data_IF_489323746439
#
_entry.id   IF_489323746439
#
_cell.length_a   1.000
_cell.length_b   1.000
_cell.length_c   1.000
_cell.angle_alpha   90.00
_cell.angle_beta   90.00
_cell.angle_gamma   90.00
#
_symmetry.space_group_name_H-M   'P 1'
#
loop_
_entity.id
_entity.type
_entity.pdbx_description
1 polymer ?
#
# COMPACT_ATOMS: atom_id res chain seq x y z
N UNK A 1 17.25 49.04 -26.56
CA UNK A 1 18.32 48.53 -25.18
C UNK A 1 17.24 48.07 -23.73
N UNK A 2 17.16 46.96 -23.68
CA UNK A 2 16.36 45.75 -22.69
C UNK A 2 16.66 44.72 -22.87
N UNK A 3 17.71 44.29 -22.09
CA UNK A 3 18.42 42.88 -22.05
C UNK A 3 17.61 42.58 -20.48
N UNK A 4 16.66 41.32 -20.16
CA UNK A 4 16.31 41.49 -18.82
C UNK A 4 17.61 40.33 -18.69
N UNK A 5 18.77 41.10 -17.39
CA UNK A 5 19.91 40.16 -17.21
C UNK A 5 19.69 39.78 -16.04
N UNK A 6 18.65 40.34 -15.44
CA UNK A 6 18.28 39.18 -13.98
C UNK A 6 17.49 37.82 -13.76
N UNK A 7 17.12 36.63 -15.17
CA UNK A 7 16.37 35.59 -14.46
C UNK A 7 17.15 34.66 -14.36
N UNK A 8 18.17 34.49 -13.76
CA UNK A 8 19.13 33.21 -13.88
C UNK A 8 18.34 32.22 -13.14
N UNK A 9 17.82 31.03 -13.33
CA UNK A 9 16.99 30.03 -12.78
C UNK A 9 18.22 29.33 -12.69
N UNK A 10 18.50 29.28 -10.84
CA UNK A 10 19.27 28.56 -10.15
C UNK A 10 18.48 27.44 -9.71
N UNK A 11 18.36 26.66 -10.31
CA UNK A 11 17.19 25.10 -9.58
C UNK A 11 18.36 24.84 -8.65
N UNK A 12 18.25 24.40 -7.20
CA UNK A 12 18.86 24.19 -6.40
C UNK A 12 19.40 22.61 -7.04
N UNK A 13 20.79 22.40 -7.10
CA UNK A 13 21.41 21.16 -6.95
C UNK A 13 21.43 20.84 -5.80
N UNK A 14 20.62 19.69 -5.85
CA UNK A 14 20.47 18.85 -4.59
C UNK A 14 21.83 18.21 -5.01
N UNK A 15 22.30 18.39 -4.09
CA UNK A 15 24.26 17.27 -4.17
C UNK A 15 24.20 15.99 -3.09
N UNK A 16 23.54 16.29 -2.86
CA UNK A 16 22.59 15.52 -1.44
C UNK A 16 22.54 14.26 -3.16
N UNK A 17 23.19 12.48 -2.79
CA UNK A 17 22.35 11.73 -2.97
C UNK A 17 21.52 11.48 -1.79
N UNK A 18 20.32 11.45 -2.08
CA UNK A 18 19.03 10.93 -1.07
C UNK A 18 20.02 9.41 -0.58
N UNK A 19 20.54 9.66 0.50
CA UNK A 19 20.91 8.36 1.46
C UNK A 19 20.03 7.65 1.81
N UNK A 20 19.85 6.61 0.57
CA UNK A 20 19.11 4.91 1.03
C UNK A 20 18.24 4.67 1.80
N UNK A 21 17.19 4.59 1.34
CA UNK A 21 15.62 3.65 1.97
C UNK A 21 16.44 2.22 1.73
N UNK A 22 16.69 1.52 3.12
CA UNK A 22 17.36 -0.19 2.60
C UNK A 22 16.06 -0.68 2.04
N UNK A 23 16.80 -1.44 1.24
CA UNK A 23 15.52 -2.35 0.47
C UNK A 23 15.53 -3.85 1.73
N UNK A 24 13.99 -4.58 1.42
CA UNK A 24 14.33 -5.67 2.34
C UNK A 24 14.96 -6.60 2.49
N UNK A 25 15.88 -6.83 1.03
CA UNK A 25 17.28 -7.57 0.91
C UNK A 25 18.50 -7.23 1.60
N UNK A 26 18.72 -5.81 2.20
CA UNK A 26 19.97 -5.65 2.80
C UNK A 26 20.72 -4.91 2.40
N UNK A 27 20.85 -4.53 0.92
CA UNK A 27 21.15 -3.77 0.07
C UNK A 27 20.82 -2.28 -0.31
N UNK A 28 21.72 -1.68 -0.49
CA UNK A 28 21.69 -0.20 0.00
C UNK A 28 21.86 0.58 -1.98
N UNK A 29 20.66 0.76 -2.18
CA UNK A 29 20.64 1.71 -3.80
C UNK A 29 20.55 3.36 -3.67
N UNK A 30 21.36 3.39 -4.13
CA UNK A 30 21.58 4.59 -3.94
C UNK A 30 21.34 5.38 -5.30
N UNK A 31 19.82 6.50 -5.37
CA UNK A 31 19.09 7.42 -6.54
C UNK A 31 20.10 8.64 -6.40
N UNK A 32 20.49 8.44 -7.73
CA UNK A 32 21.65 9.39 -8.68
C UNK A 32 20.81 10.36 -8.93
N UNK A 33 21.20 11.66 -8.28
CA UNK A 33 20.53 12.68 -8.97
C UNK A 33 20.49 13.28 -9.91
N UNK A 34 19.58 13.58 -10.95
CA UNK A 34 19.42 14.42 -12.09
C UNK A 34 19.95 15.69 -12.06
N UNK A 35 21.12 15.99 -12.92
CA UNK A 35 21.31 17.41 -13.57
C UNK A 35 20.70 18.34 -14.09
N UNK A 36 20.42 19.30 -14.61
CA UNK A 36 20.11 20.26 -14.72
C UNK A 36 21.38 20.85 -16.07
N UNK A 37 21.08 20.36 -17.42
CA UNK A 37 22.32 21.15 -18.30
C UNK A 37 22.17 22.49 -18.99
N UNK A 38 23.04 23.23 -18.14
CA UNK A 38 22.99 24.72 -18.38
C UNK A 38 23.81 24.72 -19.91
N UNK A 39 22.50 25.44 -21.18
CA UNK A 39 23.36 26.27 -21.87
C UNK A 39 23.48 27.75 -21.72
N UNK A 40 25.22 27.84 -21.50
CA UNK A 40 25.71 29.41 -20.77
C UNK A 40 26.44 29.86 -22.21
N UNK A 41 26.08 30.87 -22.56
CA UNK A 41 26.86 31.82 -23.42
C UNK A 41 26.78 31.86 -25.25
N UNK A 42 26.28 32.98 -25.38
CA UNK A 42 26.84 33.27 -27.40
C UNK A 42 27.81 33.30 -27.70
N UNK A 43 29.03 33.30 -26.75
CA UNK A 43 30.51 33.53 -27.17
C UNK A 43 30.88 31.61 -27.62
N UNK A 44 30.35 30.92 -26.97
CA UNK A 44 30.68 29.24 -27.16
C UNK A 44 29.57 28.26 -28.14
N UNK A 45 28.63 29.18 -28.16
CA UNK A 45 27.25 28.28 -28.49
C UNK A 45 27.03 29.66 -29.97
N UNK A 46 27.74 29.97 -30.88
CA UNK A 46 27.83 31.05 -31.86
C UNK A 46 28.24 30.34 -33.10
N UNK A 47 27.35 30.51 -34.04
CA UNK A 47 27.01 30.20 -35.62
C UNK A 47 27.86 31.41 -36.65
N UNK A 48 28.57 32.35 -36.51
CA UNK A 48 29.22 33.30 -36.66
C UNK A 48 30.32 32.66 -37.88
N UNK A 49 31.16 31.93 -37.54
CA UNK A 49 31.84 31.17 -38.25
C UNK A 49 32.11 29.50 -38.31
N UNK A 50 32.30 28.93 -39.26
CA UNK A 50 32.12 27.36 -40.12
C UNK A 50 33.14 26.72 -38.24
N UNK A 51 34.05 27.23 -38.18
CA UNK A 51 34.94 26.83 -37.11
C UNK A 51 33.86 26.94 -35.64
N UNK A 52 33.85 27.73 -35.07
CA UNK A 52 32.30 27.97 -34.18
C UNK A 52 30.89 27.48 -34.38
N UNK A 53 30.39 27.38 -35.66
CA UNK A 53 29.83 26.24 -35.60
C UNK A 53 29.86 25.14 -35.74
N UNK A 54 31.12 23.97 -36.09
CA UNK A 54 31.70 23.00 -35.39
C UNK A 54 31.64 22.79 -33.78
N UNK A 55 32.35 23.75 -33.41
CA UNK A 55 32.33 23.82 -31.94
C UNK A 55 31.23 23.91 -31.05
N UNK A 56 30.48 24.79 -31.40
CA UNK A 56 28.34 24.30 -31.11
C UNK A 56 27.64 23.13 -31.49
N UNK A 57 27.95 22.30 -32.18
CA UNK A 57 27.89 21.30 -32.19
C UNK A 57 28.27 20.13 -31.73
N UNK A 58 29.30 19.99 -31.33
CA UNK A 58 30.06 18.78 -30.58
C UNK A 58 29.70 19.48 -28.90
N UNK A 59 29.47 20.56 -28.55
CA UNK A 59 28.85 21.01 -27.27
C UNK A 59 27.08 20.40 -27.31
N UNK A 60 26.61 20.80 -28.05
CA UNK A 60 25.09 20.07 -28.42
C UNK A 60 25.20 18.75 -28.17
N UNK A 61 26.25 18.08 -29.45
CA UNK A 61 25.85 16.45 -28.80
C UNK A 61 26.37 16.16 -27.51
N UNK A 62 27.32 16.85 -27.12
CA UNK A 62 27.48 16.43 -25.37
C UNK A 62 26.29 16.28 -23.96
N UNK A 63 25.85 17.96 -24.61
CA UNK A 63 24.53 17.59 -23.77
C UNK A 63 23.45 16.76 -24.24
N UNK A 64 23.30 16.93 -25.35
CA UNK A 64 22.14 16.20 -25.64
C UNK A 64 22.42 14.38 -25.50
N UNK A 65 23.38 13.49 -25.08
CA UNK A 65 24.29 12.47 -24.94
C UNK A 65 24.35 12.82 -22.73
N UNK A 66 24.37 13.86 -22.33
CA UNK A 66 24.02 14.17 -21.01
C UNK A 66 22.81 14.08 -20.66
N UNK A 67 21.65 14.45 -21.41
CA UNK A 67 20.17 14.12 -21.26
C UNK A 67 19.43 13.01 -21.32
N UNK A 68 20.35 12.28 -22.13
CA UNK A 68 20.09 11.15 -22.43
C UNK A 68 20.30 10.01 -21.40
N UNK A 69 21.55 9.98 -20.93
CA UNK A 69 21.95 9.61 -19.63
C UNK A 69 20.90 10.22 -18.42
N UNK A 70 20.43 11.30 -17.96
CA UNK A 70 19.75 11.47 -17.71
C UNK A 70 18.01 11.29 -17.69
N UNK A 71 17.58 10.68 -18.97
CA UNK A 71 16.39 10.23 -19.31
C UNK A 71 16.35 9.17 -18.80
N UNK A 72 17.71 8.20 -19.20
CA UNK A 72 17.80 6.76 -18.78
C UNK A 72 17.79 6.90 -17.09
N UNK A 73 18.30 7.53 -16.67
CA UNK A 73 18.33 7.27 -15.04
C UNK A 73 16.74 7.59 -13.90
N UNK A 74 16.04 8.29 -15.21
CA UNK A 74 14.90 9.00 -14.42
C UNK A 74 13.79 7.74 -15.10
N UNK A 75 13.73 7.09 -15.81
CA UNK A 75 13.51 5.95 -16.96
C UNK A 75 13.70 4.61 -15.76
N UNK A 76 15.56 4.19 -15.36
CA UNK A 76 15.13 3.62 -14.46
C UNK A 76 14.64 3.24 -13.06
N UNK A 77 14.62 5.12 -12.47
CA UNK A 77 13.62 5.09 -11.01
C UNK A 77 12.10 5.04 -11.27
N UNK A 78 11.81 4.76 -12.43
CA UNK A 78 10.23 4.79 -12.18
C UNK A 78 9.98 3.27 -12.34
N UNK A 79 11.24 2.51 -13.23
CA UNK A 79 10.81 0.94 -13.35
C UNK A 79 10.70 0.61 -11.80
N UNK A 80 12.00 1.07 -11.08
CA UNK A 80 11.71 0.48 -9.84
C UNK A 80 10.32 1.10 -9.32
N UNK A 81 9.60 2.29 -8.88
CA UNK A 81 8.65 2.44 -8.71
C UNK A 81 7.37 1.81 -8.78
N UNK A 82 7.33 1.35 -10.34
CA UNK A 82 6.22 0.43 -10.73
C UNK A 82 6.73 -0.51 -9.71
N UNK A 83 7.89 -1.34 -9.85
CA UNK A 83 7.95 -2.65 -9.23
C UNK A 83 7.88 -3.06 -7.95
N UNK A 84 7.94 -1.56 -6.88
CA UNK A 84 7.72 -1.81 -5.86
C UNK A 84 5.95 -1.19 -5.70
N UNK A 85 5.60 -0.63 -6.66
CA UNK A 85 4.04 -0.19 -6.15
C UNK A 85 3.07 -2.03 -6.36
N UNK A 86 3.59 -2.87 -7.55
CA UNK A 86 3.34 -4.13 -7.88
C UNK A 86 3.30 -4.70 -6.44
N UNK A 87 4.64 -5.14 -6.06
CA UNK A 87 5.15 -5.97 -4.67
C UNK A 87 4.00 -5.23 -3.72
N UNK A 88 4.19 -3.68 -3.54
CA UNK A 88 2.89 -3.53 -2.77
C UNK A 88 1.46 -3.69 -2.66
N UNK A 89 1.05 -4.02 -3.71
CA UNK A 89 -0.41 -4.10 -3.69
C UNK A 89 -0.61 -5.63 -3.55
N UNK A 90 0.43 -6.53 -4.37
CA UNK A 90 0.20 -7.61 -3.97
C UNK A 90 0.44 -7.79 -2.47
N UNK A 91 0.98 -7.32 -1.02
CA UNK A 91 0.96 -7.08 -0.22
C UNK A 91 -0.25 -6.98 0.60
N UNK A 92 -0.88 -5.81 0.11
CA UNK A 92 -2.10 -5.18 0.41
C UNK A 92 -3.05 -6.35 0.50
N UNK A 93 -3.31 -6.72 -0.97
CA UNK A 93 -4.16 -7.59 -1.35
C UNK A 93 -4.12 -9.02 -0.50
N UNK A 94 -2.91 -9.69 -0.21
CA UNK A 94 -2.77 -10.68 1.29
C UNK A 94 -2.72 -10.29 2.06
N UNK A 95 -2.64 -9.06 2.95
CA UNK A 95 -3.14 -8.40 3.47
C UNK A 95 -4.30 -8.42 4.45
N UNK A 96 -5.29 -7.66 3.13
CA UNK A 96 -6.94 -7.50 3.24
C UNK A 96 -7.53 -9.36 3.18
N UNK A 97 -7.08 -10.08 2.41
CA UNK A 97 -7.19 -11.30 2.68
C UNK A 97 -7.11 -12.26 3.99
N UNK A 98 -6.47 -11.98 4.50
CA UNK A 98 -5.69 -12.18 5.92
C UNK A 98 -6.80 -11.72 6.69
N UNK A 99 -6.77 -10.50 6.97
CA UNK A 99 -7.75 -9.99 7.97
C UNK A 99 -9.27 -10.34 7.57
N UNK A 100 -9.70 -10.42 6.41
CA UNK A 100 -10.67 -11.22 6.06
C UNK A 100 -11.28 -12.55 6.00
N UNK A 101 -10.06 -13.35 6.64
CA UNK A 101 -9.97 -14.75 7.07
C UNK A 101 -10.09 -14.75 8.91
N UNK A 102 -9.60 -13.73 9.30
CA UNK A 102 -9.71 -13.46 10.86
C UNK A 102 -10.80 -13.28 11.24
N UNK A 103 -12.20 -12.20 10.04
CA UNK A 103 -12.86 -11.76 10.81
C UNK A 103 -13.92 -12.69 10.21
N UNK A 104 -13.83 -13.34 9.14
CA UNK A 104 -14.90 -14.77 9.07
C UNK A 104 -14.81 -15.68 10.21
N UNK A 105 -13.62 -16.00 10.79
CA UNK A 105 -13.12 -17.07 11.90
C UNK A 105 -13.88 -16.53 13.52
N UNK A 106 -13.66 -14.84 13.41
CA UNK A 106 -13.98 -14.62 14.41
C UNK A 106 -15.75 -14.65 14.57
N UNK A 107 -16.70 -14.53 13.61
CA UNK A 107 -17.35 -14.21 12.93
C UNK A 107 -18.30 -15.77 13.12
N UNK A 108 -17.88 -16.84 12.42
CA UNK A 108 -17.87 -18.22 12.47
C UNK A 108 -17.74 -18.57 14.24
N UNK A 109 -16.95 -18.74 14.78
CA UNK A 109 -16.80 -18.26 16.32
C UNK A 109 -18.30 -18.20 16.81
N UNK A 110 -18.23 -16.74 17.64
CA UNK A 110 -19.38 -15.98 17.58
C UNK A 110 -20.40 -16.55 17.37
N UNK A 111 -20.72 -17.01 15.96
CA UNK A 111 -22.10 -17.40 15.53
C UNK A 111 -22.37 -18.91 16.40
N UNK A 112 -21.26 -19.60 16.11
CA UNK A 112 -21.54 -20.98 17.08
C UNK A 112 -21.58 -20.75 18.70
N UNK A 113 -21.23 -19.79 18.84
CA UNK A 113 -21.72 -19.39 20.47
C UNK A 113 -23.11 -18.98 21.01
N UNK A 114 -23.37 -18.46 19.81
CA UNK A 114 -24.61 -17.35 19.87
C UNK A 114 -25.84 -19.34 19.33
N UNK A 115 -25.61 -19.47 18.88
CA UNK A 115 -26.50 -20.89 18.23
C UNK A 115 -26.03 -21.76 19.46
N UNK A 116 -25.12 -22.32 20.24
CA UNK A 116 -25.18 -23.10 21.25
C UNK A 116 -25.93 -21.87 22.72
N UNK A 117 -25.95 -21.27 22.47
CA UNK A 117 -26.58 -20.62 23.91
C UNK A 117 -28.38 -20.56 23.34
N UNK A 118 -28.16 -20.58 22.09
CA UNK A 118 -29.94 -20.40 21.95
C UNK A 118 -30.76 -21.69 21.77
N UNK A 119 -29.83 -22.56 21.62
CA UNK A 119 -30.19 -23.84 21.57
C UNK A 119 -30.49 -24.37 23.35
N UNK A 120 -29.17 -24.15 24.15
CA UNK A 120 -29.43 -24.42 25.64
C UNK A 120 -30.57 -23.65 25.83
N UNK A 121 -30.87 -22.63 25.96
CA UNK A 121 -32.29 -21.71 26.37
C UNK A 121 -33.15 -22.24 26.09
N UNK A 122 -33.76 -22.98 24.71
CA UNK A 122 -34.56 -23.92 24.55
C UNK A 122 -34.89 -24.64 25.20
N UNK A 123 -33.49 -26.04 25.28
CA UNK A 123 -33.75 -27.01 25.83
C UNK A 123 -33.69 -26.75 27.26
N UNK A 124 -33.32 -25.50 28.45
CA UNK A 124 -33.62 -25.00 29.32
C UNK A 124 -35.16 -24.54 29.62
N UNK A 125 -35.82 -23.97 28.12
CA UNK A 125 -37.41 -23.97 28.88
C UNK A 125 -38.06 -25.11 28.06
N UNK A 126 -37.65 -25.97 27.40
CA UNK A 126 -38.41 -27.43 27.32
C UNK A 126 -38.10 -28.27 28.60
N UNK A 127 -37.11 -28.30 29.41
CA UNK A 127 -36.62 -29.50 30.31
C UNK A 127 -37.77 -28.56 31.58
N UNK A 128 -37.58 -27.37 31.83
CA UNK A 128 -38.70 -26.66 32.79
C UNK A 128 -40.00 -26.85 32.49
N UNK A 129 -40.60 -26.96 30.84
CA UNK A 129 -41.78 -26.85 30.48
C UNK A 129 -42.32 -28.79 31.46
N UNK A 130 -41.46 -29.53 30.78
CA UNK A 130 -41.51 -30.94 31.31
C UNK A 130 -41.26 -31.14 32.68
N UNK A 131 -40.98 -30.27 33.56
CA UNK A 131 -40.70 -30.88 34.77
C UNK A 131 -41.89 -29.96 35.67
N UNK A 132 -42.28 -29.26 34.57
CA UNK A 132 -43.97 -29.02 35.36
C UNK A 132 -44.75 -29.40 34.71
N UNK A 133 -44.80 -30.29 33.83
CA UNK A 133 -45.29 -31.02 33.75
C UNK A 133 -45.61 -32.79 34.60
N UNK A 134 -44.55 -33.21 34.57
CA UNK A 134 -44.40 -34.53 35.68
C UNK A 134 -44.72 -33.84 36.70
N UNK A 135 -44.57 -32.59 37.41
CA UNK A 135 -45.10 -32.24 39.00
C UNK A 135 -46.85 -32.53 38.63
N UNK A 136 -47.03 -32.14 37.65
CA UNK A 136 -48.74 -31.97 37.77
C UNK A 136 -49.13 -33.01 37.42
N UNK A 137 -49.14 -34.12 36.74
CA UNK A 137 -49.19 -35.40 36.99
C UNK A 137 -49.06 -36.00 37.66
N UNK A 138 -47.95 -36.11 38.96
CA UNK A 138 -47.79 -36.55 39.86
C UNK A 138 -48.68 -36.12 40.92
N UNK A 139 -49.03 -35.05 40.82
CA UNK A 139 -50.27 -34.80 41.76
C UNK A 139 -51.60 -34.99 41.53
N UNK A 140 -52.06 -35.71 39.85
CA UNK A 140 -52.84 -36.61 39.88
C UNK A 140 -52.80 -37.62 39.84
N UNK A 141 -52.10 -38.57 39.71
CA UNK A 141 -51.46 -40.12 40.95
C UNK A 141 -51.62 -40.24 42.07
N UNK A 142 -51.37 -39.07 42.91
CA UNK A 142 -51.74 -39.11 44.37
C UNK A 142 -53.21 -38.59 45.19
N UNK A 143 -54.01 -37.67 44.24
CA UNK A 143 -55.32 -37.45 44.43
C UNK A 143 -55.78 -38.79 43.90
N UNK A 144 -55.51 -39.44 42.73
CA UNK A 144 -56.64 -40.67 41.95
C UNK A 144 -56.22 -41.94 42.95
N UNK A 145 -54.92 -41.76 43.98
CA UNK A 145 -54.73 -42.92 44.68
C UNK A 145 -56.01 -42.57 46.23
N UNK A 146 -56.05 -41.44 46.56
CA UNK A 146 -56.63 -40.80 47.64
C UNK A 146 -58.55 -41.63 47.06
N UNK A 147 -58.94 -41.74 46.02
CA UNK A 147 -60.29 -41.40 45.84
C UNK A 147 -60.72 -42.91 45.53
N UNK A 148 -59.76 -44.13 46.10
CA UNK A 148 -60.07 -45.06 45.67
C UNK A 148 -60.24 -46.71 47.03
N UNK A 149 -60.23 -45.41 48.38
CA UNK A 149 -60.54 -46.30 49.56
C UNK A 149 -61.64 -46.17 50.43
#
# INVERSE_FOLDING_TARGET
KGGNSGFTLTWEEDSGSLEVVRDGSGESYEMKSVFNSKISDTGTYNLNSISSARSTLGELESLLTNLAANRSTVGANVSRLQNELQSLAGKITQGEMAVSRIEDADIAHESSSYASTQVRTQASIAILAQAKQLNVGVSDLLRGVNIGG
#
